data_IF_758802236633
#
_entry.id   IF_758802236633
#
_cell.length_a   1.000
_cell.length_b   1.000
_cell.length_c   1.000
_cell.angle_alpha   90.00
_cell.angle_beta   90.00
_cell.angle_gamma   90.00
#
_symmetry.space_group_name_H-M   'P 1'
#
loop_
_entity.id
_entity.type
_entity.pdbx_description
1 polymer ?
#
# COMPACT_ATOMS: atom_id res chain seq x y z
N UNK A 1 8.00 -47.54 -10.77
CA UNK A 1 8.48 -46.21 -10.45
C UNK A 1 7.37 -44.76 -10.17
N UNK A 2 7.07 -44.72 -9.51
CA UNK A 2 5.86 -43.64 -9.58
C UNK A 2 6.35 -42.02 -9.09
N UNK A 3 6.30 -41.28 -9.85
CA UNK A 3 6.63 -40.12 -10.40
C UNK A 3 5.38 -39.24 -10.10
N UNK A 4 5.24 -39.20 -8.40
CA UNK A 4 4.78 -37.92 -8.59
C UNK A 4 5.05 -36.67 -8.80
N UNK A 5 4.17 -36.31 -10.11
CA UNK A 5 4.16 -34.81 -9.85
C UNK A 5 3.71 -33.65 -8.84
N UNK A 6 4.64 -33.69 -7.99
CA UNK A 6 4.05 -32.29 -7.47
C UNK A 6 2.95 -30.86 -7.98
N UNK A 7 2.21 -31.37 -7.52
CA UNK A 7 1.15 -29.59 -7.97
C UNK A 7 1.37 -28.56 -6.92
N UNK A 8 2.43 -27.83 -7.66
CA UNK A 8 2.55 -26.08 -6.82
C UNK A 8 1.20 -25.87 -6.80
N UNK A 9 0.58 -25.95 -5.93
CA UNK A 9 -1.02 -24.91 -5.99
C UNK A 9 -0.05 -23.37 -5.80
N UNK A 10 -0.70 -22.86 -6.75
CA UNK A 10 -0.44 -21.21 -7.20
C UNK A 10 -1.39 -21.00 -5.99
N UNK A 11 -1.09 -20.60 -4.76
CA UNK A 11 -1.21 -20.21 -3.73
C UNK A 11 -1.52 -18.81 -3.39
N UNK A 12 -2.02 -17.73 -3.95
CA UNK A 12 -3.04 -16.84 -3.78
C UNK A 12 -2.15 -15.70 -4.24
N UNK A 13 -2.34 -15.40 -5.47
CA UNK A 13 -2.04 -14.24 -6.19
C UNK A 13 -3.40 -13.19 -6.50
N UNK A 14 -3.46 -12.98 -4.89
CA UNK A 14 -4.18 -11.79 -4.51
C UNK A 14 -3.66 -10.60 -4.50
N UNK A 15 -3.07 -10.52 -5.46
CA UNK A 15 -2.51 -8.96 -5.60
C UNK A 15 -3.71 -8.40 -5.82
N UNK A 16 -4.10 -6.88 -5.54
CA UNK A 16 -5.07 -6.61 -6.09
C UNK A 16 -4.56 -6.39 -7.75
N UNK A 17 -5.89 -6.34 -8.81
CA UNK A 17 -5.68 -6.52 -9.98
C UNK A 17 -5.44 -4.25 -10.25
N UNK A 18 -4.79 -4.35 -10.46
CA UNK A 18 -4.19 -2.71 -10.59
C UNK A 18 -4.40 -2.86 -12.06
N UNK A 19 -5.69 -2.29 -12.37
CA UNK A 19 -6.00 -1.30 -13.64
C UNK A 19 -5.13 -1.20 -14.63
N UNK A 20 -5.02 -1.47 -15.81
CA UNK A 20 -4.07 -1.06 -16.85
C UNK A 20 -3.27 0.46 -16.80
N UNK A 21 -4.16 1.12 -16.45
CA UNK A 21 -3.86 2.42 -16.20
C UNK A 21 -3.52 3.12 -15.16
N UNK A 22 -3.44 2.23 -13.86
CA UNK A 22 -2.63 2.37 -12.86
C UNK A 22 -1.20 1.27 -12.98
N UNK A 23 -0.85 0.74 -13.23
CA UNK A 23 -0.04 -0.14 -13.92
C UNK A 23 1.18 0.80 -14.69
N UNK A 24 0.37 1.64 -15.11
CA UNK A 24 1.08 2.74 -16.34
C UNK A 24 1.24 3.79 -15.84
N UNK A 25 0.38 3.95 -14.38
CA UNK A 25 1.07 5.36 -13.40
C UNK A 25 1.95 4.75 -12.72
N UNK A 26 2.11 3.96 -11.83
CA UNK A 26 3.06 2.98 -11.18
C UNK A 26 4.29 3.11 -12.11
N UNK A 27 4.39 2.15 -12.95
CA UNK A 27 5.67 2.57 -14.20
C UNK A 27 6.00 3.89 -13.77
N UNK A 28 5.18 4.64 -14.48
CA UNK A 28 6.44 6.18 -14.89
C UNK A 28 6.13 6.83 -13.52
N UNK A 29 5.53 6.50 -12.06
CA UNK A 29 6.40 6.91 -11.00
C UNK A 29 7.48 6.55 -10.51
N UNK A 30 7.53 5.15 -10.89
CA UNK A 30 8.99 4.56 -10.65
C UNK A 30 10.17 4.45 -12.14
N UNK A 31 9.44 5.11 -13.17
CA UNK A 31 10.74 5.82 -13.60
C UNK A 31 11.14 7.26 -13.66
N UNK A 32 10.59 7.79 -12.37
CA UNK A 32 10.53 9.39 -12.04
C UNK A 32 12.06 9.40 -11.78
N UNK A 33 12.79 10.55 -11.35
CA UNK A 33 13.60 10.79 -10.84
C UNK A 33 13.57 10.53 -9.33
N UNK A 34 14.58 10.05 -8.11
CA UNK A 34 13.73 9.96 -6.68
C UNK A 34 13.61 11.21 -6.08
N UNK A 35 14.14 12.25 -6.63
CA UNK A 35 14.25 13.54 -6.19
C UNK A 35 12.50 14.16 -6.10
N UNK A 36 12.18 13.90 -7.33
CA UNK A 36 10.96 14.26 -7.56
C UNK A 36 9.53 13.37 -6.94
N UNK A 37 10.11 12.06 -6.99
CA UNK A 37 8.93 11.14 -6.49
C UNK A 37 8.86 11.35 -5.05
N UNK A 38 10.23 11.48 -4.21
CA UNK A 38 10.12 12.50 -2.67
C UNK A 38 9.20 13.17 -2.73
N UNK A 39 9.67 14.44 -4.07
CA UNK A 39 8.65 15.39 -4.00
C UNK A 39 7.56 15.50 -3.62
N UNK A 40 6.88 14.47 -4.54
CA UNK A 40 5.27 13.82 -4.47
C UNK A 40 5.15 13.13 -3.31
N UNK A 41 5.54 12.53 -3.11
CA UNK A 41 5.51 11.76 -1.51
C UNK A 41 5.19 12.96 -0.26
N UNK A 42 6.07 13.49 -0.25
CA UNK A 42 6.16 14.72 0.68
C UNK A 42 4.92 15.44 0.41
N UNK A 43 4.21 16.03 -0.60
CA UNK A 43 3.26 16.18 -1.02
C UNK A 43 2.14 15.62 -0.59
N UNK A 44 1.93 14.27 -0.89
CA UNK A 44 0.99 12.96 -0.29
C UNK A 44 0.48 13.18 0.82
N UNK A 45 2.10 13.03 1.78
CA UNK A 45 1.44 13.68 3.09
C UNK A 45 2.18 14.57 3.49
N UNK A 46 1.42 15.92 3.05
CA UNK A 46 1.50 17.41 3.70
C UNK A 46 0.23 17.02 4.25
N UNK A 47 0.17 17.55 5.56
CA UNK A 47 -0.89 17.69 6.38
C UNK A 47 -2.43 18.61 6.05
N UNK A 48 -2.19 19.16 5.19
CA UNK A 48 -3.37 19.57 4.09
C UNK A 48 -4.06 18.47 3.61
N UNK A 49 -3.29 17.50 3.02
CA UNK A 49 -3.75 16.90 2.28
C UNK A 49 -4.33 15.10 2.93
N UNK A 50 -3.10 15.09 4.41
CA UNK A 50 -3.79 13.55 5.42
C UNK A 50 -5.01 14.71 5.67
N UNK A 51 -4.97 15.89 6.45
CA UNK A 51 -7.06 16.11 7.05
C UNK A 51 -7.60 15.96 5.99
N UNK A 52 -7.38 15.94 4.48
CA UNK A 52 -8.36 15.97 3.84
C UNK A 52 -9.24 14.51 3.23
N UNK A 53 -7.39 13.91 3.83
CA UNK A 53 -7.87 11.89 2.95
C UNK A 53 -8.16 11.44 4.43
N UNK A 54 -8.10 12.38 5.74
CA UNK A 54 -7.98 11.53 7.20
C UNK A 54 -8.76 10.14 7.17
N UNK A 55 -10.31 10.29 7.05
CA UNK A 55 -11.23 9.34 7.04
C UNK A 55 -10.59 7.80 5.98
N UNK A 56 -9.95 7.90 4.96
CA UNK A 56 -9.60 7.09 4.29
C UNK A 56 -8.54 6.71 4.73
N UNK A 57 -7.83 7.30 4.85
CA UNK A 57 -6.07 6.88 5.70
C UNK A 57 -6.54 5.83 6.79
N UNK A 58 -7.39 6.43 7.86
CA UNK A 58 -7.76 5.65 9.01
C UNK A 58 -8.33 4.36 8.41
N UNK A 59 -9.56 4.43 7.69
CA UNK A 59 -10.06 2.71 6.87
C UNK A 59 -9.44 1.93 6.41
N UNK A 60 -8.04 2.98 5.70
CA UNK A 60 -7.22 1.66 4.70
C UNK A 60 -6.32 1.08 5.81
N UNK A 61 -5.97 1.75 7.51
CA UNK A 61 -5.18 1.28 8.52
C UNK A 61 -5.86 0.19 9.05
N UNK A 62 -7.28 0.66 9.34
CA UNK A 62 -8.57 -0.50 9.56
C UNK A 62 -8.34 -1.87 8.96
N UNK A 63 -8.52 -1.87 7.40
CA UNK A 63 -8.31 -2.96 6.70
C UNK A 63 -7.04 -3.61 6.82
N UNK A 64 -6.04 -2.98 6.79
CA UNK A 64 -4.74 -3.36 7.33
C UNK A 64 -4.64 -3.97 8.44
N UNK A 65 -5.34 -3.23 9.20
CA UNK A 65 -5.16 -4.13 10.51
C UNK A 65 -5.83 -5.65 11.22
N UNK A 66 -7.09 -5.25 9.91
CA UNK A 66 -8.18 -6.72 9.93
C UNK A 66 -7.31 -7.49 9.41
N UNK A 67 -6.31 -7.02 8.29
CA UNK A 67 -5.78 -8.08 7.47
C UNK A 67 -4.67 -8.85 7.98
N UNK A 68 -4.34 -8.50 9.35
CA UNK A 68 -2.90 -9.12 10.11
C UNK A 68 -1.73 -7.94 9.16
N UNK A 69 -2.14 -7.47 8.67
CA UNK A 69 -0.55 -6.61 7.76
C UNK A 69 -0.38 -5.01 8.89
N UNK A 70 -0.99 -4.97 10.30
CA UNK A 70 -0.44 -3.90 10.84
C UNK A 70 -1.40 -4.67 12.52
N UNK A 71 -0.61 -4.21 13.54
CA UNK A 71 -0.78 -4.44 14.69
C UNK A 71 -1.39 -2.83 15.64
N UNK A 72 -1.84 -3.26 16.76
CA UNK A 72 -2.80 -1.98 16.72
C UNK A 72 -1.54 -0.59 17.69
N UNK A 73 -0.70 -1.43 17.86
CA UNK A 73 0.22 -0.56 18.46
C UNK A 73 1.10 0.36 16.89
N UNK A 74 1.12 -0.94 16.37
CA UNK A 74 1.65 -0.14 14.39
C UNK A 74 0.62 0.98 14.29
N UNK A 75 -0.19 0.78 14.13
CA UNK A 75 -1.38 1.95 14.00
C UNK A 75 -1.68 2.96 14.51
N UNK A 76 -1.16 2.60 15.85
CA UNK A 76 -1.64 4.13 17.01
C UNK A 76 -0.35 4.95 16.55
N UNK A 77 1.03 4.00 16.40
CA UNK A 77 2.36 5.15 15.92
C UNK A 77 2.25 5.92 14.85
N UNK A 78 1.70 4.90 13.78
CA UNK A 78 1.45 5.50 12.14
C UNK A 78 0.07 7.23 12.72
N UNK A 79 -0.75 6.81 13.03
CA UNK A 79 -1.98 7.77 13.60
C UNK A 79 -0.88 9.01 14.22
N UNK A 80 -0.09 8.98 14.84
CA UNK A 80 0.31 10.02 15.46
C UNK A 80 1.39 10.30 15.14
N UNK A 81 1.75 9.86 13.91
CA UNK A 81 3.13 10.27 12.86
C UNK A 81 2.58 11.21 11.89
N UNK A 82 1.33 11.18 11.97
CA UNK A 82 0.32 11.83 10.76
C UNK A 82 -0.72 12.31 11.51
N UNK A 83 -0.40 13.10 12.27
CA UNK A 83 -1.07 14.04 13.08
C UNK A 83 -2.74 13.82 13.13
N UNK A 84 -2.75 12.37 13.17
CA UNK A 84 -4.25 11.70 13.18
C UNK A 84 -4.70 11.75 14.51
#
# INVERSE_FOLDING_TARGET
MFWKKKKFSDENNDAPKMGILQRLAMKKLEKMDPKEREKLMQKALAPENIAKNKDKIIAAMEQMKKSGQLTDEQMKMAKEKLGL
#
